data_IF_034308177051
#
_entry.id   IF_034308177051
#
_cell.length_a   1.000
_cell.length_b   1.000
_cell.length_c   1.000
_cell.angle_alpha   90.00
_cell.angle_beta   90.00
_cell.angle_gamma   90.00
#
_symmetry.space_group_name_H-M   'P 1'
#
loop_
_entity.id
_entity.type
_entity.pdbx_description
1 polymer ?
#
# COMPACT_ATOMS: atom_id res chain seq x y z
N UNK A 1 -30.05 -6.95 10.42
CA UNK A 1 -28.88 -6.83 9.13
C UNK A 1 -27.33 -6.07 9.70
N UNK A 2 -27.69 -6.84 11.37
CA UNK A 2 -25.81 -5.86 12.60
C UNK A 2 -25.51 -7.09 13.01
N UNK A 3 -26.17 -8.27 12.63
CA UNK A 3 -25.49 -9.53 13.18
C UNK A 3 -24.21 -10.09 12.68
N UNK A 4 -24.15 -9.59 10.96
CA UNK A 4 -23.41 -10.64 10.20
C UNK A 4 -22.01 -10.22 10.40
N UNK A 5 -21.91 -8.78 11.23
CA UNK A 5 -20.35 -8.43 11.31
C UNK A 5 -19.40 -9.10 12.11
N UNK A 6 -19.86 -9.82 13.38
CA UNK A 6 -19.18 -10.46 14.08
C UNK A 6 -18.46 -11.69 13.71
N UNK A 7 -18.98 -12.35 12.84
CA UNK A 7 -18.41 -13.76 12.50
C UNK A 7 -16.88 -13.41 11.17
N UNK A 8 -17.26 -12.24 10.49
CA UNK A 8 -15.76 -11.55 9.08
C UNK A 8 -14.34 -11.75 10.13
N UNK A 9 -13.76 -12.41 9.78
CA UNK A 9 -12.38 -12.29 9.54
C UNK A 9 -11.52 -11.30 8.64
N UNK A 10 -10.76 -10.72 8.78
CA UNK A 10 -9.60 -9.25 8.11
C UNK A 10 -9.03 -10.21 7.13
N UNK A 11 -8.88 -11.62 7.14
CA UNK A 11 -8.74 -12.13 5.88
C UNK A 11 -10.05 -12.26 4.30
N UNK A 12 -11.39 -11.81 5.15
CA UNK A 12 -12.26 -11.86 4.26
C UNK A 12 -12.37 -10.32 3.40
N UNK A 13 -11.31 -9.73 3.56
CA UNK A 13 -11.15 -8.44 3.19
C UNK A 13 -9.87 -7.63 2.84
N UNK A 14 -8.99 -8.89 2.51
CA UNK A 14 -7.27 -8.74 1.99
C UNK A 14 -7.66 -8.54 0.52
N UNK A 15 -6.37 -7.74 0.35
CA UNK A 15 -5.93 -7.77 -1.39
C UNK A 15 -5.27 -9.31 -1.44
N UNK A 16 -5.56 -9.99 -2.05
CA UNK A 16 -4.43 -11.45 -2.40
C UNK A 16 -3.57 -10.84 -3.11
N UNK A 17 -2.21 -11.29 -2.69
CA UNK A 17 -1.05 -10.66 -3.62
C UNK A 17 -1.06 -9.19 -3.61
N UNK A 18 -0.69 -8.55 -2.87
CA UNK A 18 -0.88 -6.80 -3.00
C UNK A 18 0.62 -6.52 -3.94
N UNK A 19 0.65 -5.64 -4.70
CA UNK A 19 1.86 -4.78 -5.36
C UNK A 19 2.63 -4.80 -4.21
N UNK A 20 3.79 -4.81 -4.67
CA UNK A 20 5.08 -4.79 -3.46
C UNK A 20 5.77 -3.67 -4.50
N UNK A 21 6.80 -3.57 -4.04
CA UNK A 21 8.09 -2.35 -4.59
C UNK A 21 9.15 -2.84 -4.00
N UNK A 22 9.97 -2.53 -4.30
CA UNK A 22 11.44 -2.91 -3.79
C UNK A 22 11.78 -1.40 -3.07
N UNK A 23 12.86 -1.13 -1.60
CA UNK A 23 13.28 -0.57 -1.19
C UNK A 23 13.95 0.50 -2.34
N UNK A 24 14.90 -0.04 -3.18
CA UNK A 24 15.36 0.98 -3.57
C UNK A 24 14.87 1.38 -5.29
N UNK A 25 13.49 1.47 -5.62
CA UNK A 25 12.86 2.22 -6.36
C UNK A 25 12.68 3.82 -6.10
N UNK A 26 12.59 4.14 -7.08
CA UNK A 26 12.49 5.74 -7.07
C UNK A 26 11.22 6.06 -6.47
N UNK A 27 11.05 7.28 -6.09
CA UNK A 27 9.94 7.92 -5.38
C UNK A 27 8.76 8.51 -6.48
N UNK A 28 9.49 9.13 -7.56
CA UNK A 28 8.47 9.01 -8.66
C UNK A 28 7.74 7.68 -9.18
N UNK A 29 9.07 7.19 -9.50
CA UNK A 29 8.22 5.13 -10.53
C UNK A 29 7.62 4.81 -9.50
N UNK A 30 7.47 5.21 -7.62
CA UNK A 30 6.54 4.51 -6.85
C UNK A 30 5.16 5.42 -7.60
N UNK A 31 5.39 6.59 -7.52
CA UNK A 31 3.96 6.99 -7.93
C UNK A 31 3.23 6.71 -9.00
N UNK A 32 3.78 6.63 -10.13
CA UNK A 32 3.42 5.86 -11.07
C UNK A 32 3.28 4.64 -11.63
N UNK A 33 3.56 3.80 -10.88
CA UNK A 33 3.10 2.42 -10.42
C UNK A 33 1.77 2.53 -9.69
N UNK A 34 1.73 3.74 -9.05
CA UNK A 34 0.65 3.56 -8.11
C UNK A 34 -0.96 4.11 -8.90
N UNK A 35 -0.68 5.27 -9.55
CA UNK A 35 -1.39 6.15 -10.83
C UNK A 35 -1.94 4.85 -11.81
N UNK A 36 -0.90 4.02 -11.90
CA UNK A 36 -0.88 3.33 -13.38
C UNK A 36 -2.22 1.98 -13.02
N UNK A 37 -1.87 1.53 -11.99
CA UNK A 37 -2.78 0.54 -11.00
C UNK A 37 -3.87 1.06 -10.36
N UNK A 38 -3.56 2.09 -10.04
CA UNK A 38 -5.24 2.61 -9.64
C UNK A 38 -5.31 2.40 -8.21
N UNK A 39 -4.09 2.49 -7.53
CA UNK A 39 -3.67 2.04 -6.00
C UNK A 39 -3.53 3.06 -5.07
N UNK A 40 -3.21 3.14 -3.92
CA UNK A 40 -3.77 4.25 -3.26
C UNK A 40 -2.12 3.72 -1.88
N UNK A 41 -1.39 2.81 -2.10
CA UNK A 41 -0.70 2.15 -1.44
C UNK A 41 0.54 1.14 -1.77
N UNK A 42 1.57 1.52 -1.10
CA UNK A 42 2.48 -0.10 -2.30
C UNK A 42 3.23 -0.75 -0.70
N UNK A 43 3.10 -1.97 -0.73
CA UNK A 43 4.22 -2.62 -0.02
C UNK A 43 5.60 -2.78 -0.31
N UNK A 44 6.29 -1.83 0.79
CA UNK A 44 8.17 -2.09 0.39
C UNK A 44 8.28 -3.33 0.74
N UNK A 45 9.68 -3.36 0.48
CA UNK A 45 9.72 -5.11 0.60
C UNK A 45 11.60 -4.70 -0.05
N UNK A 46 12.54 -5.50 1.18
CA UNK A 46 13.65 -5.62 0.84
C UNK A 46 14.02 -7.11 1.29
N UNK A 47 15.11 -7.77 0.05
CA UNK A 47 15.47 -9.04 0.56
C UNK A 47 14.42 -10.09 0.99
N UNK A 48 13.30 -9.84 0.05
CA UNK A 48 12.35 -10.32 0.53
C UNK A 48 11.23 -10.22 2.27
N UNK A 49 11.76 -9.39 2.54
CA UNK A 49 11.05 -9.00 3.89
C UNK A 49 9.67 -8.07 3.66
N UNK A 50 9.07 -7.82 4.08
CA UNK A 50 8.19 -6.63 4.21
C UNK A 50 8.88 -5.27 5.01
N UNK A 51 9.39 -4.15 4.76
CA UNK A 51 9.98 -3.36 5.66
C UNK A 51 8.85 -2.17 5.70
N UNK A 52 8.05 -1.73 4.87
CA UNK A 52 6.90 -0.89 5.16
C UNK A 52 6.44 -0.49 4.39
N UNK A 53 4.95 0.22 4.47
CA UNK A 53 4.15 0.69 3.51
C UNK A 53 4.34 2.08 3.00
N UNK A 54 4.43 2.37 1.71
CA UNK A 54 3.90 3.79 1.10
C UNK A 54 2.41 4.13 0.57
N UNK A 55 1.94 5.69 1.29
CA UNK A 55 0.66 5.63 1.14
C UNK A 55 0.70 6.82 0.33
N UNK A 56 -0.40 7.31 -0.63
CA UNK A 56 -0.79 8.59 -0.75
C UNK A 56 -0.61 9.90 0.27
N UNK A 57 -0.88 9.47 1.70
CA UNK A 57 -1.25 10.01 2.51
C UNK A 57 0.66 10.99 2.62
N UNK A 58 1.50 9.98 2.88
CA UNK A 58 2.50 9.98 3.29
C UNK A 58 3.50 10.64 2.12
N UNK A 59 3.35 10.66 0.88
CA UNK A 59 3.55 11.04 -0.64
C UNK A 59 3.34 12.64 -0.28
N UNK A 60 1.83 13.06 0.10
CA UNK A 60 0.93 14.09 0.47
C UNK A 60 2.17 15.05 1.33
N UNK A 61 2.22 14.75 2.62
CA UNK A 61 3.14 15.35 3.58
C UNK A 61 4.60 15.55 3.00
N UNK A 62 5.12 14.49 2.26
CA UNK A 62 6.54 14.93 1.56
C UNK A 62 6.63 15.99 1.12
N UNK A 63 5.10 15.90 -0.24
CA UNK A 63 5.87 17.08 -1.41
C UNK A 63 4.53 18.55 -0.78
N UNK A 64 3.78 18.32 0.34
CA UNK A 64 3.35 19.35 0.62
C UNK A 64 3.99 20.43 1.68
N UNK A 65 4.97 19.61 2.38
CA UNK A 65 5.92 20.03 3.72
C UNK A 65 5.04 20.17 4.84
N UNK A 66 3.71 19.20 5.09
CA UNK A 66 3.09 19.26 6.20
C UNK A 66 2.92 17.96 6.83
#
# INVERSE_FOLDING_TARGET
MVFKTLELGVTDFITPRPITVKDSHGFLDSIQIMAEKGIGNLIVVKNRNLIDILTERQILGHVTNI
#
